data_IF_330722461112
#
_entry.id   IF_330722461112
#
_cell.length_a   1.000
_cell.length_b   1.000
_cell.length_c   1.000
_cell.angle_alpha   90.00
_cell.angle_beta   90.00
_cell.angle_gamma   90.00
#
_symmetry.space_group_name_H-M   'P 1'
#
loop_
_entity.id
_entity.type
_entity.pdbx_description
1 polymer ?
#
# COMPACT_ATOMS: atom_id res chain seq x y z
N UNK A 1 10.60 -10.05 -5.70
CA UNK A 1 9.38 -9.83 -6.56
C UNK A 1 9.42 -11.22 -7.65
N UNK A 2 10.68 -10.11 -8.71
CA UNK A 2 11.12 -10.42 -9.85
C UNK A 2 11.62 -12.15 -10.10
N UNK A 3 12.47 -11.76 -9.56
CA UNK A 3 12.99 -13.21 -9.16
C UNK A 3 12.70 -14.62 -8.71
N UNK A 4 12.00 -14.64 -8.01
CA UNK A 4 10.59 -15.50 -6.55
C UNK A 4 9.87 -16.06 -7.67
N UNK A 5 8.88 -14.77 -8.09
CA UNK A 5 7.64 -14.73 -8.27
C UNK A 5 7.25 -14.29 -9.76
N UNK A 6 8.26 -14.10 -10.51
CA UNK A 6 8.01 -14.01 -11.95
C UNK A 6 6.72 -12.56 -11.91
N UNK A 7 6.79 -11.29 -11.03
CA UNK A 7 6.34 -10.27 -11.01
C UNK A 7 6.93 -8.53 -10.99
N UNK A 8 6.48 -8.12 -11.95
CA UNK A 8 6.76 -7.18 -11.92
C UNK A 8 6.57 -5.58 -11.18
N UNK A 9 7.55 -4.69 -11.23
CA UNK A 9 6.50 -3.69 -10.08
C UNK A 9 7.37 -2.34 -10.26
N UNK A 10 6.33 -1.32 -10.42
CA UNK A 10 7.05 -0.10 -10.21
C UNK A 10 7.16 0.37 -9.13
N UNK A 11 8.32 1.34 -8.30
CA UNK A 11 8.87 1.52 -6.83
C UNK A 11 8.63 3.16 -7.02
N UNK A 12 7.91 3.80 -6.35
CA UNK A 12 7.59 5.27 -6.15
C UNK A 12 8.07 5.70 -4.90
N UNK A 13 8.81 7.02 -4.69
CA UNK A 13 8.97 7.25 -3.52
C UNK A 13 8.07 8.52 -2.85
N UNK A 14 7.12 8.13 -2.05
CA UNK A 14 6.00 9.08 -1.85
C UNK A 14 7.04 10.19 -0.07
N UNK A 15 7.23 10.99 -0.56
CA UNK A 15 7.89 12.21 -0.09
C UNK A 15 7.33 12.85 0.90
N UNK A 16 5.74 12.62 0.77
CA UNK A 16 5.17 13.42 1.62
C UNK A 16 3.93 12.97 1.24
N UNK A 17 3.11 12.11 1.80
CA UNK A 17 1.75 11.60 1.92
C UNK A 17 0.43 13.02 1.97
N UNK A 18 0.90 14.02 3.28
CA UNK A 18 0.45 14.81 3.47
C UNK A 18 0.18 15.92 2.45
N UNK A 19 1.44 16.24 1.89
CA UNK A 19 1.85 17.72 0.36
C UNK A 19 0.15 16.66 -0.83
N UNK A 20 0.55 15.41 -0.94
CA UNK A 20 -0.12 14.87 -1.49
C UNK A 20 -1.82 14.91 -1.87
N UNK A 21 -1.91 14.85 -0.62
CA UNK A 21 -3.59 15.21 -0.60
C UNK A 21 -3.82 15.92 -0.50
N UNK A 22 -3.22 17.25 0.16
CA UNK A 22 -3.61 18.60 0.20
C UNK A 22 -3.62 19.09 -1.32
N UNK A 23 -3.36 18.75 -2.24
CA UNK A 23 -2.91 19.15 -3.32
C UNK A 23 -4.33 18.51 -3.75
N UNK A 24 -4.75 17.22 -3.68
CA UNK A 24 -5.87 16.67 -4.25
C UNK A 24 -6.49 17.13 -3.80
N UNK A 25 -7.02 17.57 -2.45
CA UNK A 25 -8.16 18.10 -1.77
C UNK A 25 -8.26 19.20 -2.54
N UNK A 26 -7.39 20.18 -3.42
CA UNK A 26 -7.64 21.88 -3.52
C UNK A 26 -7.97 21.27 -5.60
N UNK A 27 -7.57 19.99 -5.94
CA UNK A 27 -8.12 20.09 -7.17
C UNK A 27 -9.34 19.64 -7.26
N UNK A 28 -10.31 18.63 -6.24
CA UNK A 28 -11.46 17.56 -6.19
C UNK A 28 -12.07 19.15 -5.56
N UNK A 29 -11.76 19.91 -5.14
CA UNK A 29 -12.65 21.40 -4.25
C UNK A 29 -12.49 22.22 -5.89
N UNK A 30 -11.28 22.27 -6.72
CA UNK A 30 -12.04 23.07 -8.27
C UNK A 30 -12.97 22.67 -9.22
N UNK A 31 -12.73 20.98 -9.16
CA UNK A 31 -13.49 20.47 -10.31
C UNK A 31 -15.03 20.25 -9.49
N UNK A 32 -15.20 20.09 -8.40
CA UNK A 32 -16.56 20.36 -7.73
C UNK A 32 -17.16 21.94 -8.32
N UNK A 33 -16.06 22.55 -8.45
CA UNK A 33 -16.65 24.55 -8.64
C UNK A 33 -16.89 24.85 -9.86
N UNK A 34 -16.28 23.61 -10.86
CA UNK A 34 -16.06 23.92 -12.44
C UNK A 34 -16.59 22.85 -12.43
N UNK A 35 -17.68 22.51 -12.91
CA UNK A 35 -18.49 21.29 -13.44
C UNK A 35 -18.78 21.27 -14.85
N UNK A 36 -18.21 22.38 -15.84
CA UNK A 36 -18.59 22.77 -17.26
C UNK A 36 -17.02 22.81 -17.66
N UNK A 37 -15.82 22.65 -16.87
CA UNK A 37 -14.69 22.76 -17.25
C UNK A 37 -13.83 21.38 -17.33
N UNK A 38 -12.78 21.26 -17.89
CA UNK A 38 -11.85 19.68 -18.04
C UNK A 38 -12.01 19.97 -16.70
N UNK A 39 -12.13 18.74 -16.13
CA UNK A 39 -11.27 18.09 -14.86
C UNK A 39 -9.99 18.02 -14.38
N UNK A 40 -9.60 19.12 -13.59
CA UNK A 40 -7.47 18.88 -12.87
C UNK A 40 -7.74 17.64 -12.93
N UNK A 41 -6.44 17.32 -13.13
CA UNK A 41 -5.86 15.93 -12.37
C UNK A 41 -4.78 16.16 -11.45
N UNK A 42 -5.29 15.63 -10.05
CA UNK A 42 -3.89 15.58 -8.92
C UNK A 42 -2.40 14.99 -9.81
N UNK A 43 -2.16 15.49 -8.81
CA UNK A 43 -0.61 14.96 -8.90
C UNK A 43 -0.14 13.66 -8.17
N UNK A 44 -0.89 13.26 -7.33
CA UNK A 44 -1.47 11.60 -7.15
C UNK A 44 -1.51 10.88 -8.10
N UNK A 45 -3.02 10.89 -8.59
CA UNK A 45 -3.60 10.10 -10.20
C UNK A 45 -2.37 10.51 -11.33
N UNK A 46 -1.73 11.74 -11.20
CA UNK A 46 -1.05 11.67 -12.34
C UNK A 46 0.34 11.08 -12.27
N UNK A 47 1.03 10.66 -11.26
CA UNK A 47 2.31 10.03 -11.20
C UNK A 47 1.60 8.52 -11.05
N UNK A 48 0.58 8.25 -10.59
CA UNK A 48 0.23 6.62 -10.51
C UNK A 48 0.03 6.26 -11.97
N UNK A 49 -0.54 7.36 -12.86
CA UNK A 49 -1.43 7.12 -13.87
C UNK A 49 -2.47 6.25 -14.48
N UNK A 50 -2.62 5.92 -15.59
CA UNK A 50 -3.69 4.70 -15.81
C UNK A 50 -3.16 3.22 -15.52
N UNK A 51 -4.02 2.16 -14.49
CA UNK A 51 -2.89 0.62 -14.51
C UNK A 51 -3.96 -0.10 -13.72
N UNK A 52 -4.50 -0.87 -14.17
CA UNK A 52 -4.83 -2.16 -13.37
C UNK A 52 -4.50 -2.93 -12.13
N UNK A 53 -3.05 -2.29 -12.10
CA UNK A 53 -2.08 -3.60 -10.92
C UNK A 53 -2.78 -2.91 -9.67
N UNK A 54 -2.56 -3.80 -8.88
CA UNK A 54 -2.96 -3.48 -7.33
C UNK A 54 -1.86 -2.32 -7.13
N UNK A 55 -1.96 -1.27 -5.66
CA UNK A 55 -0.78 -0.68 -4.94
C UNK A 55 -0.83 -1.27 -3.51
N UNK A 56 0.60 -1.26 -3.13
CA UNK A 56 1.19 -1.35 -1.85
C UNK A 56 1.67 -0.57 -1.28
N UNK A 57 1.00 0.12 -0.23
CA UNK A 57 1.57 1.48 0.26
C UNK A 57 2.55 1.32 1.14
N UNK A 58 3.56 1.76 1.55
CA UNK A 58 4.43 1.18 2.67
C UNK A 58 4.88 2.44 3.98
N UNK A 59 4.43 2.60 4.96
CA UNK A 59 4.65 3.55 6.12
C UNK A 59 5.44 2.89 7.10
N UNK A 60 6.50 3.75 7.81
CA UNK A 60 7.04 3.68 9.33
C UNK A 60 5.61 4.23 10.36
N UNK A 61 5.22 4.85 9.84
CA UNK A 61 3.78 5.51 10.29
C UNK A 61 2.87 4.47 10.41
N UNK A 62 1.44 4.59 11.16
CA UNK A 62 -0.20 3.86 10.75
C UNK A 62 -0.26 4.41 9.46
N UNK A 63 -1.41 3.16 9.23
CA UNK A 63 -1.95 3.23 7.79
C UNK A 63 -2.70 4.00 7.66
N UNK A 64 -3.22 5.01 8.34
CA UNK A 64 -3.75 6.23 8.15
C UNK A 64 -2.90 7.28 7.65
N UNK A 65 -1.71 7.41 7.62
CA UNK A 65 -1.46 8.48 6.68
C UNK A 65 -1.06 7.73 5.60
N UNK A 66 -0.51 6.63 5.08
CA UNK A 66 -1.19 6.78 3.66
C UNK A 66 -2.37 6.40 3.05
N UNK A 67 -3.48 6.07 3.58
CA UNK A 67 -4.52 5.71 3.46
C UNK A 67 -5.45 7.21 3.45
N UNK A 68 -4.81 8.70 3.37
CA UNK A 68 -5.07 9.88 3.16
C UNK A 68 -5.04 10.10 1.24
N UNK A 69 -4.49 9.35 0.88
CA UNK A 69 -4.43 9.51 -0.71
C UNK A 69 -5.16 8.57 -1.49
N UNK A 70 -5.41 7.35 -0.61
CA UNK A 70 -6.49 6.39 -1.42
C UNK A 70 -7.37 6.52 -2.38
N UNK A 71 -8.21 7.37 -2.01
CA UNK A 71 -9.55 7.93 -2.61
C UNK A 71 -9.38 8.84 -3.73
N UNK A 72 -7.72 9.21 -3.57
CA UNK A 72 -8.10 9.96 -5.28
C UNK A 72 -7.29 9.01 -6.54
N UNK A 73 -6.93 7.13 -6.13
CA UNK A 73 -7.10 6.67 -6.80
C UNK A 73 -7.86 5.05 -6.52
N UNK A 74 -8.73 6.07 -7.76
CA UNK A 74 -10.01 4.82 -7.72
C UNK A 74 -10.30 4.02 -8.81
N UNK A 75 -9.15 3.49 -9.60
CA UNK A 75 -9.23 2.73 -10.65
C UNK A 75 -8.11 1.42 -10.40
N UNK A 76 -7.77 1.46 -9.07
CA UNK A 76 -6.92 -0.17 -8.89
C UNK A 76 -7.14 -0.11 -7.35
N UNK A 77 -7.01 -1.25 -6.75
CA UNK A 77 -7.11 -1.91 -5.18
C UNK A 77 -5.94 -0.60 -4.91
N UNK A 78 -6.16 -0.21 -3.42
CA UNK A 78 -4.90 0.09 -3.16
C UNK A 78 -4.98 0.05 -1.39
N UNK A 79 -3.69 -1.14 -1.03
CA UNK A 79 -3.42 -2.24 0.56
C UNK A 79 -2.72 -0.73 0.96
N UNK A 80 -2.53 -0.81 2.49
CA UNK A 80 -1.72 -0.21 3.09
C UNK A 80 -1.28 -1.06 4.42
N UNK A 81 0.37 -0.88 4.78
CA UNK A 81 1.18 -1.12 5.67
C UNK A 81 1.51 0.01 6.26
N UNK A 82 1.33 -0.43 7.72
CA UNK A 82 1.68 0.65 8.36
C UNK A 82 1.75 0.14 9.96
N UNK A 83 2.23 1.07 11.02
CA UNK A 83 2.93 1.00 12.36
C UNK A 83 2.22 0.94 13.75
N UNK A 84 0.54 0.64 13.08
CA UNK A 84 -0.55 0.39 14.08
C UNK A 84 -0.11 -0.23 14.98
N UNK A 85 -0.85 0.21 16.37
CA UNK A 85 -0.34 -0.48 17.55
C UNK A 85 0.74 0.76 18.33
N UNK A 86 0.82 0.02 19.68
CA UNK A 86 2.05 0.45 20.68
C UNK A 86 3.40 0.37 20.66
N UNK A 87 4.18 0.89 20.63
CA UNK A 87 5.57 1.03 20.44
C UNK A 87 6.53 0.14 21.45
N UNK A 88 6.82 -1.09 20.98
CA UNK A 88 7.74 -1.72 22.11
C UNK A 88 9.14 -1.37 22.09
N UNK A 89 10.34 -1.87 22.80
CA UNK A 89 11.49 -1.85 22.97
C UNK A 89 12.11 -3.01 21.90
N UNK A 90 12.69 -2.96 21.08
CA UNK A 90 13.45 -3.64 20.19
C UNK A 90 14.31 -3.62 19.30
N UNK A 91 15.12 -4.77 17.86
CA UNK A 91 15.56 -4.23 17.18
C UNK A 91 14.79 -3.56 15.68
N UNK A 92 15.76 -2.60 15.04
CA UNK A 92 14.58 -2.28 14.31
C UNK A 92 13.83 -3.18 12.88
N UNK A 93 14.77 -4.57 12.92
CA UNK A 93 14.56 -5.39 12.09
C UNK A 93 13.22 -6.24 12.72
N UNK A 94 13.04 -6.54 14.32
CA UNK A 94 12.33 -7.40 14.70
C UNK A 94 11.12 -6.41 14.99
N UNK A 95 10.96 -5.02 15.11
CA UNK A 95 9.59 -4.33 15.24
C UNK A 95 9.29 -3.82 13.71
N UNK A 96 10.12 -3.95 12.09
CA UNK A 96 9.63 -3.97 11.17
C UNK A 96 8.56 -5.24 10.99
N UNK A 97 8.71 -6.69 11.28
CA UNK A 97 8.54 -7.53 11.69
C UNK A 97 7.18 -8.05 11.89
N UNK A 98 7.35 -6.97 13.29
CA UNK A 98 6.18 -7.14 14.57
C UNK A 98 5.01 -6.03 13.84
N UNK A 99 5.31 -5.21 13.37
CA UNK A 99 4.11 -4.31 12.63
C UNK A 99 3.86 -4.66 11.43
N UNK A 100 4.44 -6.22 10.72
CA UNK A 100 4.15 -6.29 9.68
C UNK A 100 4.51 -5.19 8.09
N UNK A 101 5.61 -4.78 8.36
CA UNK A 101 6.03 -3.42 7.26
C UNK A 101 7.41 -4.01 6.57
N UNK A 102 7.72 -5.34 6.51
CA UNK A 102 9.28 -5.92 6.76
C UNK A 102 8.74 -6.41 5.06
N UNK A 103 9.79 -6.75 4.92
CA UNK A 103 9.92 -7.17 3.14
C UNK A 103 8.88 -8.58 2.62
N UNK A 104 9.03 -9.53 3.36
CA UNK A 104 8.29 -10.72 3.61
C UNK A 104 6.90 -10.19 3.51
N UNK A 105 6.35 -9.27 4.41
CA UNK A 105 4.83 -8.95 4.41
C UNK A 105 4.67 -8.20 3.13
N UNK A 106 5.55 -7.37 2.70
CA UNK A 106 5.42 -6.88 1.31
C UNK A 106 4.84 -7.34 0.22
N UNK A 107 6.19 -8.72 0.62
CA UNK A 107 5.83 -9.62 -0.82
C UNK A 107 4.28 -10.33 -0.86
N UNK A 108 3.82 -10.38 0.40
CA UNK A 108 2.74 -11.39 0.86
C UNK A 108 1.68 -10.44 0.55
N UNK A 109 1.71 -9.08 0.69
CA UNK A 109 0.34 -8.05 0.64
C UNK A 109 0.36 -7.92 -0.97
N UNK A 110 1.35 -7.71 -1.87
CA UNK A 110 1.13 -7.70 -3.43
C UNK A 110 0.62 -8.97 -3.51
N UNK A 111 1.29 -10.45 -3.58
CA UNK A 111 0.89 -11.57 -4.27
C UNK A 111 -1.02 -11.95 -3.65
N UNK A 112 -1.00 -11.19 -2.49
CA UNK A 112 -2.88 -11.18 -1.84
C UNK A 112 -3.38 -10.61 -2.68
N UNK A 113 -2.91 -8.90 -3.38
CA UNK A 113 -3.74 -8.29 -4.22
C UNK A 113 -3.70 -8.81 -5.78
N UNK A 114 -2.27 -8.93 -5.96
CA UNK A 114 -2.66 -10.29 -7.33
C UNK A 114 -3.94 -11.33 -7.33
N UNK A 115 -3.79 -11.72 -6.00
CA UNK A 115 -4.77 -12.96 -6.20
C UNK A 115 -6.38 -12.65 -5.66
N UNK A 116 -6.69 -11.94 -5.29
CA UNK A 116 -7.77 -10.97 -5.42
C UNK A 116 -8.02 -10.34 -6.84
N UNK A 117 -7.62 -10.23 -7.54
CA UNK A 117 -7.38 -9.81 -8.72
C UNK A 117 -7.68 -10.82 -9.75
N UNK A 118 -7.78 -12.18 -9.64
CA UNK A 118 -7.39 -13.74 -10.14
C UNK A 118 -6.53 -13.28 -10.97
N UNK A 119 -5.12 -12.59 -10.97
CA UNK A 119 -3.77 -12.97 -11.42
C UNK A 119 -3.25 -14.06 -11.06
N UNK A 120 -2.95 -14.35 -10.10
CA UNK A 120 -2.14 -15.82 -9.56
C UNK A 120 -3.21 -16.22 -8.24
N UNK A 121 -2.54 -17.57 -8.52
CA UNK A 121 -3.51 -18.64 -7.15
C UNK A 121 -3.12 -17.75 -6.04
N UNK A 122 -4.46 -18.36 -5.28
CA UNK A 122 -3.87 -18.11 -3.88
C UNK A 122 -2.98 -18.97 -3.38
N UNK A 123 -2.55 -19.94 -3.48
CA UNK A 123 -1.76 -21.19 -3.61
C UNK A 123 -0.15 -20.13 -3.51
N UNK A 124 -0.18 -19.31 -4.40
CA UNK A 124 1.43 -18.52 -4.30
C UNK A 124 1.32 -17.84 -2.87
N UNK A 125 0.18 -17.29 -2.48
CA UNK A 125 0.39 -16.67 -1.24
C UNK A 125 0.83 -17.17 -0.21
N UNK A 126 0.21 -18.64 -0.22
CA UNK A 126 0.73 -19.19 0.84
C UNK A 126 2.01 -19.87 0.92
N UNK A 127 2.54 -20.56 -0.32
CA UNK A 127 3.51 -20.75 -0.34
C UNK A 127 4.76 -19.56 -0.25
N UNK A 128 4.57 -18.41 -0.55
CA UNK A 128 5.16 -17.15 0.36
C UNK A 128 5.39 -17.10 1.76
N UNK A 129 4.05 -17.43 2.65
CA UNK A 129 4.12 -16.99 4.05
C UNK A 129 4.89 -18.28 4.43
N UNK A 130 4.67 -19.15 3.59
CA UNK A 130 5.67 -20.75 4.59
C UNK A 130 7.39 -20.17 4.20
N UNK A 131 7.58 -19.96 2.92
CA UNK A 131 9.00 -19.25 2.77
C UNK A 131 9.39 -18.68 3.52
N UNK A 132 8.82 -17.37 4.03
CA UNK A 132 9.49 -16.72 4.92
C UNK A 132 9.38 -16.43 6.27
N UNK A 133 8.39 -17.84 6.66
CA UNK A 133 8.29 -18.11 8.09
C UNK A 133 7.13 -17.21 8.75
N UNK A 134 6.50 -16.78 8.20
CA UNK A 134 5.37 -15.43 8.38
C UNK A 134 4.55 -16.51 9.42
N UNK A 135 4.33 -16.07 10.72
CA UNK A 135 2.77 -16.65 11.57
C UNK A 135 1.91 -16.36 11.38
N UNK A 136 0.77 -16.83 10.56
CA UNK A 136 -0.63 -16.13 10.40
C UNK A 136 -1.62 -16.08 11.85
N UNK A 137 -0.87 -16.50 12.83
CA UNK A 137 -1.83 -16.57 13.84
C UNK A 137 -1.50 -15.31 15.12
N UNK A 138 -0.19 -14.71 14.38
CA UNK A 138 0.14 -13.65 15.30
C UNK A 138 -0.53 -12.83 15.72
N UNK A 139 -0.63 -12.64 17.25
CA UNK A 139 -1.07 -11.18 17.70
C UNK A 139 -0.97 -10.30 16.78
N UNK A 140 -1.61 -9.11 16.21
CA UNK A 140 -1.68 -7.94 15.56
C UNK A 140 -1.14 -6.98 16.44
N UNK A 141 0.25 -6.04 15.83
CA UNK A 141 0.30 -5.40 16.29
C UNK A 141 -0.69 -3.99 16.98
N UNK A 142 -1.81 -4.34 16.97
CA UNK A 142 -3.08 -2.78 17.02
C UNK A 142 -3.43 -3.33 18.28
N UNK A 143 -3.48 -4.90 18.70
CA UNK A 143 -4.11 -5.60 20.28
C UNK A 143 -2.51 -6.29 20.80
N UNK A 144 -1.59 -6.28 20.74
CA UNK A 144 -0.22 -6.73 21.27
C UNK A 144 0.20 -5.66 22.66
#
# INVERSE_FOLDING_TARGET
>A
MQQHFDVGVDLWSATSYKLLREEAMEVERWNRLHPTSAPKVSRVASLLGESSAPIVAVSDFMRAIPDQISRYVTNRPFAVLGTDGMGRSDTREALRRHFEIDAPHIVVSVLYQLALAGSIPATAVEQAIKKYGLNPESVSALHA
#
